data_IF_870568644200
#
_entry.id   IF_870568644200
#
_cell.length_a   1.000
_cell.length_b   1.000
_cell.length_c   1.000
_cell.angle_alpha   90.00
_cell.angle_beta   90.00
_cell.angle_gamma   90.00
#
_symmetry.space_group_name_H-M   'P 1'
#
loop_
_entity.id
_entity.type
_entity.pdbx_description
1 polymer ?
#
# COMPACT_ATOMS: atom_id res chain seq x y z
N UNK A 1 -7.19 -1.74 15.92
CA UNK A 1 -6.40 -0.51 14.96
C UNK A 1 -5.13 0.14 15.55
N UNK A 2 -4.56 -0.03 16.49
CA UNK A 2 -3.44 0.18 17.27
C UNK A 2 -2.30 -0.84 16.52
N UNK A 3 -2.49 -2.25 16.37
CA UNK A 3 -2.28 -3.34 16.29
C UNK A 3 -2.32 -3.86 14.76
N UNK A 4 -2.80 -3.08 13.59
CA UNK A 4 -3.20 -3.84 12.52
C UNK A 4 -4.16 -4.84 12.72
N UNK A 5 -4.15 -5.75 12.80
CA UNK A 5 -4.79 -6.80 12.69
C UNK A 5 -6.10 -6.94 12.26
N UNK A 6 -6.88 -5.72 13.68
CA UNK A 6 -8.31 -5.51 12.82
C UNK A 6 -8.49 -4.62 11.21
N UNK A 7 -7.24 -4.57 10.88
CA UNK A 7 -7.38 -4.14 9.48
C UNK A 7 -7.74 -2.59 9.39
N UNK A 8 -8.54 -1.91 8.40
CA UNK A 8 -9.23 -0.80 8.33
C UNK A 8 -7.83 0.55 8.23
N UNK A 9 -6.22 0.06 8.10
CA UNK A 9 -5.79 1.22 7.90
C UNK A 9 -5.37 1.77 6.33
N UNK A 10 -5.10 2.84 6.13
CA UNK A 10 -4.80 3.48 4.53
C UNK A 10 -3.39 3.13 4.66
N UNK A 11 -3.41 2.38 3.16
CA UNK A 11 -1.48 2.28 2.72
C UNK A 11 -1.51 2.74 1.05
N UNK A 12 -0.11 3.24 0.89
CA UNK A 12 0.05 3.15 -0.21
C UNK A 12 1.52 2.68 -0.51
N UNK A 13 1.26 2.64 -1.52
CA UNK A 13 2.40 1.23 -2.02
C UNK A 13 2.93 2.14 -3.50
N UNK A 14 4.52 2.16 -4.14
CA UNK A 14 5.18 2.46 -5.37
C UNK A 14 4.23 1.19 -6.31
N UNK A 15 4.35 1.46 -6.96
CA UNK A 15 3.49 0.38 -8.76
C UNK A 15 5.02 -0.38 -9.14
N UNK A 16 6.70 -0.04 -8.78
CA UNK A 16 7.84 -0.46 -10.01
C UNK A 16 8.53 -1.29 -9.31
N UNK A 17 8.20 -2.61 -8.58
CA UNK A 17 9.14 -3.58 -8.47
C UNK A 17 8.68 -4.72 -8.85
N UNK A 18 7.97 -4.93 -10.07
CA UNK A 18 7.60 -6.20 -10.80
C UNK A 18 8.95 -6.32 -11.33
N UNK A 19 10.26 -5.71 -11.52
CA UNK A 19 10.99 -6.17 -12.27
C UNK A 19 12.32 -6.75 -11.43
N UNK A 20 11.78 -7.60 -10.60
CA UNK A 20 12.51 -8.80 -10.06
C UNK A 20 12.70 -9.82 -10.64
N UNK A 21 13.39 -10.10 -11.88
CA UNK A 21 13.95 -11.28 -13.06
C UNK A 21 13.86 -12.74 -11.84
N UNK A 22 12.89 -13.41 -12.05
CA UNK A 22 13.10 -14.91 -11.62
C UNK A 22 14.10 -15.55 -12.26
N UNK A 23 15.37 -15.69 -11.47
CA UNK A 23 16.34 -16.57 -12.47
C UNK A 23 17.14 -17.36 -10.94
N UNK A 24 17.34 -18.70 -11.52
CA UNK A 24 17.67 -19.20 -11.30
C UNK A 24 16.94 -20.94 -9.83
N UNK A 25 16.04 -21.65 -10.61
CA UNK A 25 16.29 -22.59 -10.31
C UNK A 25 16.67 -23.89 -9.58
N UNK A 26 15.95 -24.81 -8.66
CA UNK A 26 16.68 -26.00 -8.21
C UNK A 26 17.86 -26.58 -7.57
N UNK A 27 18.22 -26.77 -5.94
CA UNK A 27 17.61 -28.29 -6.00
C UNK A 27 17.30 -28.64 -4.33
N UNK A 28 16.72 -29.20 -4.17
CA UNK A 28 16.87 -29.89 -2.61
C UNK A 28 16.52 -31.58 -2.84
N UNK A 29 17.83 -32.36 -2.68
CA UNK A 29 17.87 -33.22 -2.58
C UNK A 29 17.28 -33.61 -1.68
N UNK A 30 15.81 -35.43 -1.57
CA UNK A 30 14.93 -35.66 -1.00
C UNK A 30 16.06 -36.45 -0.11
N UNK A 31 15.14 -36.91 1.16
CA UNK A 31 15.36 -38.22 2.06
C UNK A 31 14.33 -38.30 2.58
N UNK A 32 13.83 -39.57 2.24
CA UNK A 32 12.94 -40.19 2.36
C UNK A 32 12.92 -40.71 4.02
N UNK A 33 12.28 -40.65 5.03
CA UNK A 33 12.14 -41.29 5.87
C UNK A 33 10.34 -41.67 6.42
N UNK A 34 10.30 -42.50 6.36
CA UNK A 34 8.93 -42.72 6.77
C UNK A 34 8.41 -43.03 8.27
N UNK A 35 7.59 -42.61 8.68
CA UNK A 35 7.17 -42.75 10.02
C UNK A 35 5.68 -43.06 10.13
N UNK A 36 4.94 -43.64 9.93
CA UNK A 36 3.42 -43.82 10.08
C UNK A 36 2.77 -43.52 11.44
N UNK A 37 2.25 -42.66 11.67
CA UNK A 37 1.82 -42.36 13.34
C UNK A 37 0.51 -41.39 12.99
N UNK A 38 -0.52 -42.14 13.69
CA UNK A 38 -1.82 -41.48 14.06
C UNK A 38 -2.52 -40.07 14.28
N UNK A 39 -3.80 -39.93 13.21
CA UNK A 39 -4.83 -39.01 13.55
C UNK A 39 -5.05 -38.71 15.43
N UNK A 40 -4.74 -37.74 15.51
CA UNK A 40 -5.81 -37.36 16.75
C UNK A 40 -5.87 -35.31 16.19
N UNK A 41 -6.82 -34.68 16.15
CA UNK A 41 -7.17 -33.62 15.95
C UNK A 41 -7.43 -32.64 16.86
N UNK A 42 -6.68 -31.49 16.40
CA UNK A 42 -6.65 -30.66 17.05
C UNK A 42 -6.32 -29.21 16.43
N UNK A 43 -7.28 -28.35 16.35
CA UNK A 43 -7.38 -26.65 16.31
C UNK A 43 -6.48 -26.16 15.34
N UNK A 44 -7.55 -26.26 14.00
CA UNK A 44 -6.50 -25.14 13.08
C UNK A 44 -6.32 -23.93 13.85
N UNK A 45 -5.55 -23.41 14.25
CA UNK A 45 -4.53 -22.07 13.83
C UNK A 45 -4.46 -22.06 12.62
N UNK A 46 -5.16 -20.57 12.45
CA UNK A 46 -4.50 -19.91 10.43
C UNK A 46 -3.50 -19.31 10.99
N UNK A 47 -2.24 -19.90 11.19
CA UNK A 47 -1.28 -19.30 11.16
C UNK A 47 -0.71 -18.61 10.05
N UNK A 48 -1.66 -17.63 9.57
CA UNK A 48 -2.13 -16.67 8.22
C UNK A 48 -1.64 -15.41 8.57
N UNK A 49 -0.49 -15.19 9.57
CA UNK A 49 -0.08 -13.85 9.90
C UNK A 49 1.16 -13.88 10.44
N UNK A 50 1.88 -14.53 10.26
CA UNK A 50 3.86 -14.44 10.49
C UNK A 50 4.54 -14.54 8.55
N UNK A 51 3.55 -14.18 7.57
CA UNK A 51 4.59 -14.38 6.21
C UNK A 51 3.97 -12.82 5.80
N UNK A 52 4.42 -11.62 5.87
CA UNK A 52 4.42 -10.05 5.85
C UNK A 52 5.41 -9.77 6.20
N UNK A 53 6.60 -10.04 6.66
CA UNK A 53 7.64 -10.03 7.09
C UNK A 53 9.12 -9.78 6.49
N UNK A 54 9.66 -9.97 5.62
CA UNK A 54 10.83 -10.05 5.01
C UNK A 54 11.02 -9.39 3.28
N UNK A 55 10.12 -9.07 2.75
CA UNK A 55 10.38 -8.04 1.42
C UNK A 55 9.36 -7.20 1.39
N UNK A 56 8.56 -6.25 2.54
CA UNK A 56 8.08 -5.01 2.10
C UNK A 56 8.22 -3.67 2.11
N UNK A 57 9.79 -3.95 0.99
CA UNK A 57 10.27 -2.56 0.62
C UNK A 57 8.83 -1.79 -0.83
N UNK A 58 8.18 -2.23 -0.76
CA UNK A 58 7.23 -1.48 -1.15
C UNK A 58 6.11 -0.63 -0.59
N UNK A 59 6.12 -0.67 0.40
CA UNK A 59 5.00 0.13 1.46
C UNK A 59 5.71 1.17 1.43
N UNK A 60 5.45 2.67 0.77
CA UNK A 60 5.70 3.70 1.40
C UNK A 60 5.29 4.60 2.85
N UNK A 61 3.67 4.29 2.93
CA UNK A 61 3.13 5.02 4.31
C UNK A 61 1.70 3.87 4.29
N UNK A 62 1.40 3.36 5.77
CA UNK A 62 0.76 2.77 6.25
C UNK A 62 -0.04 4.01 7.50
N UNK A 63 -1.01 4.29 7.40
CA UNK A 63 -1.74 4.96 8.81
C UNK A 63 -3.02 4.26 9.32
N UNK A 64 -2.65 3.94 10.37
CA UNK A 64 -3.64 3.17 11.37
C UNK A 64 -5.27 4.39 11.39
N UNK A 65 -6.12 3.71 11.61
CA UNK A 65 -7.65 4.31 11.59
C UNK A 65 -7.51 5.22 12.97
N UNK A 66 -7.30 6.72 12.77
CA UNK A 66 -7.31 7.26 14.09
C UNK A 66 -8.59 8.33 13.93
N UNK A 67 -8.74 9.13 15.11
CA UNK A 67 -9.90 9.87 15.48
C UNK A 67 -9.33 11.21 15.50
N UNK A 68 -10.24 12.25 14.41
CA UNK A 68 -9.98 13.61 13.65
C UNK A 68 -8.35 13.76 13.42
N UNK A 69 -8.12 12.64 12.64
CA UNK A 69 -6.72 13.03 12.15
C UNK A 69 -6.62 13.13 10.61
N UNK A 70 -6.00 14.21 9.86
CA UNK A 70 -5.73 14.52 8.96
C UNK A 70 -4.61 13.95 7.93
N UNK A 71 -4.69 13.27 6.97
CA UNK A 71 -3.78 12.88 6.18
C UNK A 71 -3.64 13.92 5.08
N UNK A 72 -2.26 14.19 4.58
CA UNK A 72 -2.01 15.21 3.25
C UNK A 72 -1.29 14.12 2.50
N UNK A 73 -1.07 13.71 1.74
CA UNK A 73 0.01 12.77 0.63
C UNK A 73 -0.42 13.66 -0.66
N UNK A 74 1.09 13.96 -1.11
CA UNK A 74 1.67 14.18 -2.03
C UNK A 74 1.90 12.84 -3.36
N UNK A 75 1.20 12.57 -3.86
CA UNK A 75 1.35 11.20 -4.83
C UNK A 75 2.20 11.28 -5.71
N UNK A 76 3.58 10.40 -5.73
CA UNK A 76 4.14 10.33 -7.52
C UNK A 76 3.55 9.27 -7.90
N UNK A 77 3.09 9.68 -9.54
CA UNK A 77 2.39 8.87 -10.66
C UNK A 77 2.67 7.48 -10.12
N UNK A 78 1.93 6.41 -10.64
CA UNK A 78 2.38 4.93 -9.87
C UNK A 78 2.67 4.58 -8.58
N UNK A 79 2.23 5.91 -7.56
CA UNK A 79 1.75 5.60 -6.32
C UNK A 79 -0.28 4.99 -6.11
N UNK A 80 -0.35 3.49 -5.70
CA UNK A 80 -1.26 2.93 -5.24
C UNK A 80 -1.77 3.30 -3.88
N UNK A 81 -3.13 3.99 -3.44
CA UNK A 81 -3.52 3.99 -2.27
C UNK A 81 -4.44 2.96 -2.29
N UNK A 82 -4.78 2.19 -0.54
CA UNK A 82 -5.93 1.70 -0.53
C UNK A 82 -6.46 1.56 0.92
N UNK A 83 -7.46 0.82 1.49
CA UNK A 83 -7.73 0.78 2.96
C UNK A 83 -7.77 -0.39 2.84
N UNK A 84 -6.86 -1.06 3.88
CA UNK A 84 -7.04 -3.20 3.87
C UNK A 84 -8.75 -3.38 4.88
N UNK A 85 -9.13 -4.32 4.55
CA UNK A 85 -10.04 -4.74 5.04
C UNK A 85 -10.41 -4.66 6.25
N UNK A 86 -11.62 -3.77 6.69
CA UNK A 86 -12.31 -3.58 7.98
C UNK A 86 -12.36 -5.12 8.62
N UNK A 87 -11.51 -5.82 9.60
CA UNK A 87 -11.92 -7.17 9.92
C UNK A 87 -13.23 -7.30 11.29
N UNK A 88 -13.35 -7.99 11.51
CA UNK A 88 -15.10 -8.64 12.13
C UNK A 88 -14.78 -8.32 13.76
N UNK A 89 -13.40 -8.15 13.78
CA UNK A 89 -12.76 -8.02 15.31
C UNK A 89 -12.47 -6.49 15.46
N UNK A 90 -12.35 -5.52 14.38
CA UNK A 90 -12.69 -4.00 14.69
C UNK A 90 -13.80 -3.55 15.64
N UNK A 91 -13.28 -2.37 16.41
CA UNK A 91 -14.41 -1.76 17.56
C UNK A 91 -15.55 -1.48 17.02
N UNK A 92 -15.28 -1.10 15.33
CA UNK A 92 -16.28 -0.63 14.22
C UNK A 92 -15.91 0.08 13.19
N UNK A 93 -17.08 0.30 12.60
CA UNK A 93 -16.25 1.12 11.22
C UNK A 93 -15.62 1.93 11.29
N UNK A 94 -15.04 2.42 10.02
CA UNK A 94 -14.11 3.35 10.09
C UNK A 94 -14.95 4.18 9.26
N UNK A 95 -14.68 5.61 9.76
CA UNK A 95 -15.08 6.40 8.93
C UNK A 95 -14.27 7.89 8.65
N UNK A 96 -13.94 8.07 7.17
CA UNK A 96 -13.44 8.84 6.59
C UNK A 96 -14.40 9.73 5.38
N UNK A 97 -13.03 10.99 5.71
CA UNK A 97 -13.76 11.85 4.39
C UNK A 97 -12.58 12.10 3.36
N UNK A 98 -12.61 11.33 2.10
CA UNK A 98 -11.37 11.70 1.16
C UNK A 98 -11.67 12.17 0.25
N UNK A 99 -10.59 12.78 0.00
CA UNK A 99 -10.49 14.01 -1.42
C UNK A 99 -9.68 14.04 -1.82
N UNK A 100 -9.14 13.93 -3.46
CA UNK A 100 -7.76 13.81 -4.08
C UNK A 100 -7.89 15.24 -5.12
N UNK A 101 -6.42 15.88 -5.22
CA UNK A 101 -6.79 17.06 -5.86
C UNK A 101 -5.20 16.85 -7.26
N UNK A 102 -5.33 17.54 -8.11
CA UNK A 102 -4.67 17.55 -9.35
C UNK A 102 -3.82 18.89 -9.13
N UNK A 103 -2.67 18.18 -8.86
CA UNK A 103 -1.60 19.81 -9.21
C UNK A 103 -0.83 19.87 -10.77
N UNK A 104 -1.65 21.52 -10.75
CA UNK A 104 -0.79 22.14 -12.07
C UNK A 104 0.28 21.97 -11.92
N UNK A 105 1.53 21.29 -13.06
CA UNK A 105 2.89 21.92 -13.66
C UNK A 105 2.45 23.66 -13.69
N UNK A 106 3.97 23.64 -12.96
CA UNK A 106 4.06 25.00 -12.55
C UNK A 106 4.98 25.64 -13.81
N UNK A 107 4.99 25.39 -15.00
CA UNK A 107 5.96 25.71 -16.26
C UNK A 107 4.42 26.75 -16.77
N UNK A 108 3.07 26.80 -16.77
CA UNK A 108 2.37 27.47 -17.02
C UNK A 108 2.71 29.03 -17.12
N UNK A 109 3.51 29.88 -16.41
CA UNK A 109 3.63 30.93 -16.08
C UNK A 109 4.73 31.98 -16.73
N UNK A 110 5.44 31.68 -17.89
CA UNK A 110 6.18 32.45 -18.76
C UNK A 110 5.81 32.84 -19.85
N UNK A 111 4.39 32.92 -19.98
CA UNK A 111 4.15 33.72 -22.11
C UNK A 111 3.35 34.60 -22.01
N UNK A 112 2.72 35.63 -21.07
CA UNK A 112 2.44 36.80 -21.41
C UNK A 112 3.37 37.72 -21.48
N UNK A 113 4.02 37.80 -22.84
CA UNK A 113 5.01 38.55 -23.40
C UNK A 113 3.89 39.94 -24.12
N UNK A 114 4.37 40.85 -23.17
CA UNK A 114 3.88 42.35 -23.53
C UNK A 114 3.18 42.78 -25.01
N UNK A 115 1.95 42.52 -25.17
CA UNK A 115 1.38 43.16 -26.53
C UNK A 115 1.52 44.78 -26.19
N UNK A 116 2.39 45.42 -26.37
CA UNK A 116 2.49 47.32 -26.59
C UNK A 116 1.62 47.23 -27.86
N UNK A 117 0.47 47.24 -28.04
CA UNK A 117 -0.45 47.87 -29.12
C UNK A 117 0.02 49.33 -28.94
N UNK A 118 1.44 49.89 -28.95
CA UNK A 118 1.60 51.44 -29.74
C UNK A 118 0.74 51.56 -31.26
N UNK A 119 -0.30 51.99 -31.45
CA UNK A 119 -0.69 52.70 -33.15
C UNK A 119 -1.74 53.70 -32.68
N UNK A 120 -1.03 54.71 -32.75
CA UNK A 120 -1.47 56.03 -33.80
C UNK A 120 -2.71 56.40 -33.87
N UNK A 121 -2.29 57.91 -33.38
CA UNK A 121 -3.10 59.06 -34.28
C UNK A 121 -4.81 58.91 -33.72
#
# INVERSE_FOLDING_TARGET
>A
WETGDAGGFECYISADDDDDEDDDDEETEGKDDGSEGKMDGKSAKNDAAEEYDDEDDTELLSVSAGHNTLNLVYRDPGTVRFVKYVGSTAPGSRWDVSAEYEVPDDDDDDDEEGKEEDMGE
#
